data_IF_343461900480
#
_entry.id   IF_343461900480
#
_cell.length_a   1.000
_cell.length_b   1.000
_cell.length_c   1.000
_cell.angle_alpha   90.00
_cell.angle_beta   90.00
_cell.angle_gamma   90.00
#
_symmetry.space_group_name_H-M   'P 1'
#
loop_
_entity.id
_entity.type
_entity.pdbx_description
1 polymer ?
#
# COMPACT_ATOMS: atom_id res chain seq x y z
N UNK A 1 -0.37 -19.12 -38.19
CA UNK A 1 -0.49 -19.47 -36.87
C UNK A 1 0.32 -18.35 -35.92
N UNK A 2 0.03 -17.33 -35.46
CA UNK A 2 0.65 -16.36 -35.26
C UNK A 2 1.43 -16.59 -33.46
N UNK A 3 3.11 -15.83 -33.54
CA UNK A 3 3.37 -16.31 -32.38
C UNK A 3 3.16 -15.93 -31.21
N UNK A 4 2.70 -16.84 -30.22
CA UNK A 4 2.53 -16.47 -28.70
C UNK A 4 3.45 -15.35 -28.32
N UNK A 5 2.33 -14.04 -28.31
CA UNK A 5 3.19 -13.23 -27.28
C UNK A 5 3.59 -13.29 -25.75
N UNK A 6 4.85 -13.63 -25.66
CA UNK A 6 5.13 -13.75 -24.57
C UNK A 6 5.30 -12.56 -23.50
N UNK A 7 4.31 -12.60 -22.57
CA UNK A 7 3.90 -11.42 -21.91
C UNK A 7 5.40 -11.09 -21.15
N UNK A 8 6.19 -10.18 -21.51
CA UNK A 8 7.51 -10.02 -21.01
C UNK A 8 7.11 -9.65 -19.51
N UNK A 9 7.29 -10.13 -18.74
CA UNK A 9 7.35 -9.81 -17.03
C UNK A 9 8.52 -9.08 -17.45
N UNK A 10 8.38 -7.10 -17.03
CA UNK A 10 9.12 -6.32 -16.99
C UNK A 10 10.16 -6.67 -16.07
N UNK A 11 11.34 -6.85 -15.96
CA UNK A 11 12.85 -7.38 -15.40
C UNK A 11 12.48 -6.06 -14.20
N UNK A 12 11.93 -6.13 -13.01
CA UNK A 12 11.57 -4.95 -11.94
C UNK A 12 13.42 -5.55 -11.51
N UNK A 13 13.58 -4.07 -11.53
CA UNK A 13 14.70 -3.57 -10.55
C UNK A 13 15.05 -3.54 -9.35
N UNK A 14 15.96 -3.60 -8.69
CA UNK A 14 15.99 -3.40 -7.32
C UNK A 14 15.95 -2.24 -7.41
N UNK A 15 15.85 -0.80 -8.00
CA UNK A 15 16.19 0.44 -8.09
C UNK A 15 14.14 1.16 -8.02
N UNK A 16 13.64 -0.41 -8.46
CA UNK A 16 12.32 -0.02 -8.58
C UNK A 16 11.55 0.42 -7.54
N UNK A 17 10.91 1.76 -7.09
CA UNK A 17 10.45 1.56 -6.03
C UNK A 17 9.22 0.91 -5.22
N UNK A 18 8.87 0.27 -6.38
CA UNK A 18 7.64 -1.02 -6.18
C UNK A 18 8.00 -2.03 -5.57
N UNK A 19 9.33 -1.94 -4.64
CA UNK A 19 10.22 -2.85 -3.79
C UNK A 19 9.97 -2.56 -2.35
N UNK A 20 9.48 -0.89 -2.23
CA UNK A 20 10.12 -0.26 -0.61
C UNK A 20 9.08 -0.58 -0.05
N UNK A 21 9.24 -0.84 1.64
CA UNK A 21 8.17 -0.93 2.36
C UNK A 21 8.32 0.15 2.95
N UNK A 22 7.67 1.36 3.06
CA UNK A 22 7.55 2.60 3.23
C UNK A 22 6.84 2.90 4.40
N UNK A 23 7.30 3.56 5.96
CA UNK A 23 6.11 3.90 6.94
C UNK A 23 5.66 4.85 6.75
N UNK A 24 4.20 4.67 7.27
CA UNK A 24 3.16 5.76 7.17
C UNK A 24 2.40 6.27 8.61
N UNK A 25 2.39 7.55 8.41
CA UNK A 25 1.98 8.19 9.85
C UNK A 25 0.47 8.28 9.60
N UNK A 26 -0.64 8.01 10.85
CA UNK A 26 -2.45 8.14 10.57
C UNK A 26 -2.49 9.90 10.13
N UNK A 27 -1.41 10.92 9.84
CA UNK A 27 -1.87 11.85 9.40
C UNK A 27 -1.75 11.69 7.65
N UNK A 28 -0.62 10.94 7.58
CA UNK A 28 -0.50 10.52 6.18
C UNK A 28 -1.49 9.45 5.44
N UNK A 29 -1.77 8.42 6.41
CA UNK A 29 -2.79 8.18 5.71
C UNK A 29 -4.13 8.91 5.49
N UNK A 30 -4.77 9.68 6.35
CA UNK A 30 -5.98 10.51 5.94
C UNK A 30 -5.39 11.09 4.76
N UNK A 31 -4.36 11.87 5.00
CA UNK A 31 -3.90 13.02 3.66
C UNK A 31 -4.13 12.15 2.18
N UNK A 32 -3.85 10.54 2.17
CA UNK A 32 -3.66 9.69 1.45
C UNK A 32 -5.01 9.08 0.74
N UNK A 33 -5.69 9.10 1.90
CA UNK A 33 -7.43 8.89 1.67
C UNK A 33 -8.21 10.06 1.26
N UNK A 34 -8.13 11.00 1.74
CA UNK A 34 -8.81 12.49 1.21
C UNK A 34 -8.59 12.73 -0.75
N UNK A 35 -7.23 12.58 -0.50
CA UNK A 35 -6.80 12.61 -2.10
C UNK A 35 -7.24 11.74 -2.63
N UNK A 36 -7.01 10.52 -2.36
CA UNK A 36 -8.16 9.43 -3.28
C UNK A 36 -9.57 9.56 -3.12
N UNK A 37 -9.92 9.66 -2.19
CA UNK A 37 -11.65 10.24 -2.55
C UNK A 37 -11.88 11.36 -3.41
N UNK A 38 -11.26 12.52 -3.80
CA UNK A 38 -11.10 13.68 -3.94
C UNK A 38 -11.04 13.08 -5.92
N UNK A 39 -10.03 12.22 -5.94
CA UNK A 39 -9.57 11.68 -6.67
C UNK A 39 -10.82 10.43 -7.66
N UNK A 40 -11.50 10.03 -6.90
CA UNK A 40 -12.04 9.22 -6.88
C UNK A 40 -11.52 7.76 -7.36
N UNK A 41 -10.81 7.46 -6.90
CA UNK A 41 -9.51 6.33 -6.82
C UNK A 41 -10.48 4.88 -6.09
N UNK A 42 -10.36 3.86 -6.50
CA UNK A 42 -10.85 2.88 -6.29
C UNK A 42 -10.80 2.29 -4.70
N UNK A 43 -9.33 2.14 -4.24
CA UNK A 43 -8.83 1.73 -2.82
C UNK A 43 -9.02 2.81 -1.94
N UNK A 44 -10.46 3.15 -1.07
CA UNK A 44 -10.56 3.67 -0.09
C UNK A 44 -11.44 3.13 0.81
N UNK A 45 -11.53 4.00 2.12
CA UNK A 45 -12.87 4.15 3.07
C UNK A 45 -13.62 4.94 2.27
N UNK A 46 -14.62 4.55 3.39
CA UNK A 46 -16.18 5.18 2.68
C UNK A 46 -15.95 6.87 3.49
N UNK A 47 -15.35 6.74 4.58
CA UNK A 47 -15.64 8.11 5.03
C UNK A 47 -13.43 8.34 6.33
N UNK A 48 -13.38 9.66 6.56
CA UNK A 48 -12.23 9.71 7.64
C UNK A 48 -12.77 9.17 8.78
N UNK A 49 -14.16 9.27 9.25
CA UNK A 49 -14.59 8.86 10.35
C UNK A 49 -14.10 7.58 10.43
N UNK A 50 -14.41 6.52 9.13
CA UNK A 50 -14.35 5.41 9.12
C UNK A 50 -13.20 4.73 9.50
N UNK A 51 -12.20 5.60 8.71
CA UNK A 51 -10.81 5.30 8.83
C UNK A 51 -10.00 5.40 10.17
N UNK A 52 -10.61 6.18 11.25
CA UNK A 52 -10.19 6.54 12.39
C UNK A 52 -10.86 5.62 13.13
N UNK A 53 -11.83 5.43 13.11
CA UNK A 53 -12.11 4.38 13.63
C UNK A 53 -12.06 2.74 13.81
N UNK A 54 -11.89 2.92 12.82
CA UNK A 54 -10.57 1.31 12.36
C UNK A 54 -9.42 1.31 12.58
N UNK A 55 -8.81 2.07 12.44
CA UNK A 55 -7.45 2.48 12.53
C UNK A 55 -6.21 2.71 13.58
N UNK A 56 -5.97 1.93 14.79
CA UNK A 56 -5.22 2.08 15.88
C UNK A 56 -4.01 3.23 15.50
N UNK A 57 -4.48 4.82 15.88
CA UNK A 57 -3.60 5.81 15.54
C UNK A 57 -1.94 5.61 16.10
N UNK A 58 -1.84 4.69 17.38
CA UNK A 58 -0.58 4.33 17.86
C UNK A 58 0.30 3.48 17.23
N UNK A 59 -0.42 2.38 16.42
CA UNK A 59 0.38 1.15 15.71
C UNK A 59 1.35 1.92 14.51
N UNK A 60 2.31 1.20 14.13
CA UNK A 60 2.77 1.47 13.23
C UNK A 60 2.14 0.95 11.46
N UNK A 61 2.12 2.46 10.88
CA UNK A 61 1.48 1.55 9.21
C UNK A 61 2.60 1.27 8.20
N UNK A 62 2.11 0.02 7.79
CA UNK A 62 3.66 -0.11 6.91
C UNK A 62 2.60 -0.24 5.47
N UNK A 63 3.00 0.32 4.21
CA UNK A 63 2.71 0.18 2.80
C UNK A 63 4.03 -0.37 1.80
N UNK A 64 3.37 -1.14 0.93
CA UNK A 64 4.03 -2.03 -0.05
C UNK A 64 3.58 -1.42 -1.22
N UNK A 65 3.62 -0.89 -2.46
CA UNK A 65 3.11 -0.99 -4.11
C UNK A 65 2.74 -2.30 -4.20
N UNK A 66 1.70 -2.70 -4.84
CA UNK A 66 1.03 -3.74 -5.52
C UNK A 66 1.35 -3.73 -7.30
N UNK A 67 0.91 -2.40 -7.42
CA UNK A 67 0.97 -2.40 -8.77
C UNK A 67 0.80 -0.56 -9.25
N UNK A 68 1.42 0.09 -9.91
CA UNK A 68 0.57 1.07 -10.68
C UNK A 68 -0.53 1.45 -11.04
N UNK A 69 -1.29 1.67 -10.80
CA UNK A 69 -2.53 2.64 -11.39
C UNK A 69 -2.23 3.08 -12.92
N UNK A 70 -3.02 2.55 -13.92
CA UNK A 70 -2.54 2.98 -15.49
C UNK A 70 -3.35 4.50 -15.72
N UNK A 71 -2.34 4.95 -15.92
CA UNK A 71 -2.60 6.31 -15.88
C UNK A 71 -3.46 6.86 -16.93
N UNK A 72 -4.73 6.50 -16.66
CA UNK A 72 -6.03 6.29 -17.53
C UNK A 72 -6.68 7.84 -17.13
N UNK A 73 -6.57 8.67 -17.96
CA UNK A 73 -7.44 10.16 -17.28
C UNK A 73 -7.08 10.77 -16.57
N UNK A 74 -6.30 10.32 -15.35
CA UNK A 74 -5.65 11.26 -14.27
C UNK A 74 -4.57 11.81 -14.57
N UNK A 75 -4.67 13.06 -14.70
CA UNK A 75 -2.34 13.76 -14.54
C UNK A 75 -2.14 13.50 -13.38
N UNK A 76 -1.92 12.50 -12.83
CA UNK A 76 -1.33 12.37 -11.55
C UNK A 76 -1.17 11.02 -10.98
N UNK A 77 0.12 10.41 -11.20
CA UNK A 77 0.54 8.76 -10.95
C UNK A 77 0.15 8.64 -9.48
N UNK A 78 -0.31 7.04 -9.62
CA UNK A 78 -0.64 6.98 -8.12
C UNK A 78 -0.24 5.55 -8.42
N UNK A 79 -0.13 4.73 -7.01
CA UNK A 79 0.34 3.59 -6.27
C UNK A 79 -1.30 3.02 -5.89
N UNK A 80 -1.18 1.47 -6.29
CA UNK A 80 -1.87 0.88 -5.56
C UNK A 80 -1.15 -0.11 -4.40
N UNK A 81 -1.76 0.00 -3.10
CA UNK A 81 -0.35 -0.50 -2.35
C UNK A 81 -1.43 -1.05 -1.07
N UNK A 82 -0.58 -2.36 -0.85
CA UNK A 82 -1.25 -2.83 0.44
C UNK A 82 -0.54 -2.00 1.56
N UNK A 83 -1.16 -1.83 2.43
CA UNK A 83 -1.38 -0.95 3.86
C UNK A 83 -1.92 -1.91 4.79
N UNK A 84 -1.10 -2.08 5.74
CA UNK A 84 -0.96 -2.96 6.95
C UNK A 84 -1.04 -2.01 8.18
N UNK A 85 -1.20 -2.31 9.32
CA UNK A 85 -2.00 -1.69 10.26
C UNK A 85 -2.94 -2.41 11.36
N UNK A 86 -2.42 -1.85 12.57
CA UNK A 86 -3.86 -2.61 13.49
C UNK A 86 -5.07 -2.11 13.96
N UNK A 87 -6.09 -2.74 13.59
CA UNK A 87 -7.39 -2.32 13.71
C UNK A 87 -7.50 -1.71 16.02
N UNK A 88 -8.28 -0.92 15.74
CA UNK A 88 -8.63 -0.54 17.31
C UNK A 88 -9.30 -1.53 17.87
N UNK A 89 -10.26 -2.29 17.58
CA UNK A 89 -11.27 -3.51 17.63
C UNK A 89 -10.27 -5.13 18.06
N UNK A 90 -9.41 -4.87 18.00
CA UNK A 90 -8.07 -6.08 17.60
C UNK A 90 -6.56 -6.21 18.12
N UNK A 91 -6.21 -7.19 18.71
CA UNK A 91 -4.44 -7.10 18.81
C UNK A 91 -4.03 -7.21 17.84
N UNK A 92 -4.56 -7.85 16.72
CA UNK A 92 -4.17 -8.66 15.47
C UNK A 92 -4.29 -7.33 14.37
N UNK A 93 -3.06 -7.30 13.67
CA UNK A 93 -3.32 -6.47 12.47
C UNK A 93 -3.93 -6.73 11.08
N UNK A 94 -4.24 -6.34 10.48
CA UNK A 94 -5.16 -6.28 9.28
C UNK A 94 -4.31 -5.68 8.11
N UNK A 95 -4.56 -6.49 6.90
CA UNK A 95 -4.33 -5.59 5.59
C UNK A 95 -5.19 -5.44 4.83
N UNK A 96 -5.19 -4.06 4.10
CA UNK A 96 -5.95 -3.43 2.86
C UNK A 96 -5.39 -3.43 1.99
N UNK A 97 -6.40 -2.29 0.74
CA UNK A 97 -5.23 -1.79 -0.53
C UNK A 97 -5.88 -0.33 0.11
N UNK A 98 -5.06 0.41 -0.69
CA UNK A 98 -5.11 1.92 -0.66
C UNK A 98 -4.45 2.65 -1.91
N UNK A 99 -4.98 3.11 -2.70
CA UNK A 99 -4.45 3.78 -3.83
C UNK A 99 -3.87 5.20 -3.27
N UNK A 100 -2.73 5.95 -3.36
CA UNK A 100 -1.85 6.76 -2.93
C UNK A 100 -0.77 7.49 -4.23
N UNK A 101 -1.02 8.73 -4.24
CA UNK A 101 0.06 9.23 -5.01
C UNK A 101 1.55 9.15 -5.03
N UNK A 102 2.00 8.50 -6.03
CA UNK A 102 3.01 8.11 -6.70
C UNK A 102 4.22 9.15 -5.71
N UNK A 103 3.86 10.67 -5.84
CA UNK A 103 4.81 11.68 -5.34
C UNK A 103 4.76 11.56 -3.50
N UNK A 104 3.49 11.41 -2.88
CA UNK A 104 3.64 11.25 -1.95
C UNK A 104 4.10 9.65 -1.00
N UNK A 105 3.96 8.97 -1.82
CA UNK A 105 4.82 7.31 -1.59
C UNK A 105 5.96 7.48 -1.66
N UNK A 106 6.94 8.19 -2.38
CA UNK A 106 8.20 8.67 -2.82
C UNK A 106 8.54 9.35 -1.38
N UNK A 107 7.45 10.38 -1.04
CA UNK A 107 8.39 11.58 0.29
C UNK A 107 7.95 10.32 1.60
N UNK A 108 7.22 9.35 2.00
CA UNK A 108 7.83 8.44 2.92
C UNK A 108 8.78 7.80 3.11
N UNK A 109 9.03 7.81 4.60
CA UNK A 109 10.33 7.25 4.93
C UNK A 109 10.17 5.30 4.58
N UNK A 110 11.31 5.34 4.16
CA UNK A 110 11.95 3.70 3.56
C UNK A 110 12.11 3.17 4.53
N UNK A 111 11.66 1.90 4.94
CA UNK A 111 12.45 1.16 6.16
C UNK A 111 13.71 0.54 5.79
N UNK A 112 14.70 0.62 6.40
CA UNK A 112 16.15 -0.44 6.19
C UNK A 112 15.87 -1.37 5.58
N UNK A 113 16.15 -2.16 4.38
CA UNK A 113 16.29 -3.50 4.48
C UNK A 113 16.19 -4.95 5.16
N UNK A 114 17.39 -4.46 6.14
CA UNK A 114 17.17 -5.43 7.07
C UNK A 114 15.79 -5.54 8.04
N UNK A 115 15.37 -4.31 8.10
CA UNK A 115 14.07 -3.47 8.97
C UNK A 115 12.56 -4.36 8.02
N UNK A 116 12.86 -4.02 6.72
CA UNK A 116 11.44 -4.67 5.52
C UNK A 116 11.88 -5.99 5.51
N UNK A 117 12.76 -7.13 5.88
CA UNK A 117 12.59 -8.53 5.89
C UNK A 117 12.15 -8.69 7.27
N UNK A 118 12.34 -8.48 8.53
CA UNK A 118 11.94 -8.43 9.60
C UNK A 118 10.49 -7.90 9.72
N UNK A 119 10.38 -6.89 8.98
CA UNK A 119 8.70 -6.22 9.72
C UNK A 119 7.51 -7.52 8.51
N UNK A 120 8.33 -7.97 6.94
CA UNK A 120 7.50 -9.12 6.29
C UNK A 120 7.59 -10.09 7.19
N UNK A 121 8.66 -10.73 7.69
CA UNK A 121 8.51 -11.83 8.38
C UNK A 121 7.58 -11.87 9.65
N UNK A 122 7.59 -10.84 10.71
CA UNK A 122 6.06 -10.63 11.48
C UNK A 122 4.73 -10.33 10.82
N UNK A 123 5.17 -9.87 9.59
CA UNK A 123 3.53 -9.51 8.85
C UNK A 123 3.29 -10.90 8.24
N UNK A 124 3.94 -11.85 7.92
CA UNK A 124 3.40 -13.16 7.65
C UNK A 124 3.39 -14.26 8.76
N UNK A 125 4.21 -13.91 9.84
CA UNK A 125 4.05 -14.98 10.73
C UNK A 125 2.72 -14.10 11.88
N UNK A 126 2.02 -13.15 11.76
CA UNK A 126 1.19 -12.83 12.30
C UNK A 126 -0.15 -12.69 11.52
N UNK A 127 -0.02 -12.76 10.30
CA UNK A 127 -1.36 -12.81 9.12
C UNK A 127 -0.39 -13.99 8.29
N UNK A 128 -0.95 -15.53 8.17
CA UNK A 128 -0.49 -16.55 7.28
C UNK A 128 -1.11 -15.47 6.09
N UNK A 129 0.09 -15.21 4.98
CA UNK A 129 -0.76 -15.14 4.29
C UNK A 129 -1.72 -15.77 3.06
N UNK A 130 -3.04 -15.49 4.02
CA UNK A 130 -4.62 -16.34 3.32
C UNK A 130 -4.16 -15.88 1.80
N UNK A 131 -4.04 -17.19 1.02
CA UNK A 131 -3.84 -17.25 -0.71
C UNK A 131 -5.14 -16.59 -0.70
N UNK A 132 -5.43 -15.39 -1.75
CA UNK A 132 -6.18 -15.04 -2.19
C UNK A 132 -6.73 -15.50 -3.76
N UNK A 133 -7.76 -16.17 -3.35
CA UNK A 133 -8.29 -17.30 -4.21
C UNK A 133 -9.04 -16.67 -4.72
#
# INVERSE_FOLDING_TARGET
MEPETTIRYSTVSSQDDDHLVKLMKLDDLIAAHEIARTRRWGATWTTVDALLAEVDPASPKFLLPALRNAAGDTQVESLRCHLWYRPRSSTYGRATIIDVELAQFRALPTLSPAKTTTALELLVATFPLTAID
#
